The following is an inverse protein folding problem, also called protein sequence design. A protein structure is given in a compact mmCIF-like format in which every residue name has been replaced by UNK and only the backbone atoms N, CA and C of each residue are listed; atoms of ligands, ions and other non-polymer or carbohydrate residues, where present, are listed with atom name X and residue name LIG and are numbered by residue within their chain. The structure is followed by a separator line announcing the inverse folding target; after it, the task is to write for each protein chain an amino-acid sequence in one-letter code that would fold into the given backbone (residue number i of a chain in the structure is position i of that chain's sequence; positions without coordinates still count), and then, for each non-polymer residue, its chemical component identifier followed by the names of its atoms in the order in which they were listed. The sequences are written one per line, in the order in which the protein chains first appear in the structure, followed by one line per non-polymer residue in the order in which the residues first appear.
data_IF_675058333830
#
_entry.id   IF_675058333830
#
_cell.length_a   1.000
_cell.length_b   1.000
_cell.length_c   1.000
_cell.angle_alpha   90.00
_cell.angle_beta   90.00
_cell.angle_gamma   90.00
#
_symmetry.space_group_name_H-M   'P 1'
#
loop_
_entity.id
_entity.type
_entity.pdbx_description
1 polymer ?
#
# COMPACT_ATOMS: atom_id res chain seq x y z
N UNK A 1 -6.02 -12.85 -16.82
CA UNK A 1 -6.89 -11.49 -17.38
C UNK A 1 -8.09 -10.68 -16.53
N UNK A 2 -7.57 -9.48 -16.27
CA UNK A 2 -8.68 -8.57 -15.74
C UNK A 2 -9.76 -7.80 -16.61
N UNK A 3 -10.86 -8.07 -16.39
CA UNK A 3 -11.78 -7.39 -16.66
C UNK A 3 -12.65 -6.00 -16.24
N UNK A 4 -12.81 -4.82 -16.81
CA UNK A 4 -13.54 -3.72 -16.15
C UNK A 4 -14.87 -4.04 -15.90
N UNK A 5 -15.48 -3.68 -15.19
CA UNK A 5 -17.08 -3.51 -14.75
C UNK A 5 -17.44 -2.61 -15.92
N UNK A 6 -18.77 -3.08 -16.61
CA UNK A 6 -19.53 -2.31 -17.68
C UNK A 6 -20.39 -1.09 -17.02
N UNK A 7 -19.98 -0.38 -16.26
CA UNK A 7 -19.70 0.59 -16.10
C UNK A 7 -18.89 1.50 -16.04
N UNK A 8 -17.43 1.06 -15.78
CA UNK A 8 -16.12 1.94 -16.04
C UNK A 8 -15.15 1.26 -16.76
N UNK A 9 -14.40 2.36 -18.03
CA UNK A 9 -13.25 1.79 -18.33
C UNK A 9 -12.27 2.62 -17.83
N UNK A 10 -10.94 2.49 -18.34
CA UNK A 10 -9.80 3.02 -17.62
C UNK A 10 -9.51 3.83 -19.71
N UNK A 11 -9.59 5.36 -19.33
CA UNK A 11 -8.94 6.41 -20.27
C UNK A 11 -8.12 5.82 -20.83
N UNK A 12 -8.17 6.23 -22.45
CA UNK A 12 -6.80 5.86 -23.00
C UNK A 12 -6.62 6.85 -23.57
N UNK A 13 -5.66 7.74 -23.99
CA UNK A 13 -5.22 8.74 -24.93
C UNK A 13 -6.23 10.06 -24.62
N UNK A 14 -6.10 10.63 -24.01
CA UNK A 14 -7.02 11.66 -23.45
C UNK A 14 -5.99 12.92 -23.86
N UNK A 15 -7.36 14.27 -24.48
CA UNK A 15 -7.00 15.05 -24.99
C UNK A 15 -5.83 15.64 -23.83
N UNK A 16 -4.07 15.96 -23.66
CA UNK A 16 -3.56 16.80 -23.40
C UNK A 16 -2.86 15.43 -22.35
N UNK A 17 -2.76 13.77 -22.53
CA UNK A 17 -1.90 13.16 -22.18
C UNK A 17 -0.86 12.67 -23.44
N UNK A 18 0.46 12.06 -22.91
CA UNK A 18 1.64 11.67 -23.53
C UNK A 18 1.16 11.02 -24.67
N UNK A 19 1.45 10.68 -26.14
CA UNK A 19 1.34 9.79 -26.93
C UNK A 19 2.33 8.67 -26.86
N UNK A 20 2.21 8.57 -25.78
CA UNK A 20 3.03 7.34 -25.57
C UNK A 20 2.99 6.29 -24.31
N UNK A 21 2.69 4.96 -24.49
CA UNK A 21 2.36 3.97 -23.48
C UNK A 21 4.20 3.52 -22.91
N UNK A 22 4.10 3.55 -21.61
CA UNK A 22 5.21 3.33 -21.16
C UNK A 22 5.54 1.98 -20.81
N UNK A 23 5.84 0.48 -21.50
CA UNK A 23 6.13 -0.85 -20.30
C UNK A 23 7.03 -0.83 -19.74
N UNK A 24 7.08 -0.77 -18.42
CA UNK A 24 8.31 -1.28 -17.73
C UNK A 24 8.15 -3.02 -17.45
N UNK A 25 9.03 -3.38 -17.72
CA UNK A 25 9.07 -5.59 -17.17
C UNK A 25 10.08 -5.47 -16.20
N UNK A 26 9.94 -6.39 -15.48
CA UNK A 26 10.73 -6.92 -14.47
C UNK A 26 11.51 -8.29 -14.65
N UNK A 27 12.88 -8.24 -14.79
CA UNK A 27 13.51 -9.45 -14.92
C UNK A 27 14.14 -9.93 -13.72
N UNK A 28 13.83 -10.51 -13.37
CA UNK A 28 14.47 -11.52 -12.05
C UNK A 28 15.38 -12.30 -12.89
N UNK A 29 16.88 -12.06 -13.26
CA UNK A 29 17.70 -12.94 -13.61
C UNK A 29 18.86 -13.43 -12.41
N UNK A 30 18.91 -14.45 -11.49
CA UNK A 30 19.70 -14.65 -10.86
C UNK A 30 20.85 -15.41 -11.06
N UNK A 31 21.01 -16.53 -11.85
CA UNK A 31 21.81 -16.63 -12.65
C UNK A 31 22.66 -16.51 -13.51
N UNK A 32 22.45 -14.69 -14.28
CA UNK A 32 23.06 -14.33 -15.01
C UNK A 32 22.99 -15.26 -16.25
N UNK A 33 21.42 -15.57 -16.90
CA UNK A 33 21.96 -15.83 -18.30
C UNK A 33 22.17 -14.93 -19.30
N UNK A 34 22.86 -15.26 -20.54
CA UNK A 34 23.06 -14.24 -21.48
C UNK A 34 22.67 -14.90 -22.57
N UNK A 35 21.73 -14.05 -23.58
CA UNK A 35 21.25 -14.54 -24.86
C UNK A 35 20.33 -14.97 -24.98
N UNK A 36 19.34 -14.29 -23.81
CA UNK A 36 18.13 -14.92 -23.88
C UNK A 36 17.25 -13.60 -24.33
N UNK A 37 16.10 -14.04 -25.51
CA UNK A 37 15.15 -13.15 -25.92
C UNK A 37 14.25 -13.03 -25.80
N UNK A 38 13.50 -12.00 -25.19
CA UNK A 38 12.38 -12.05 -24.48
C UNK A 38 10.96 -10.83 -25.66
N UNK A 39 9.95 -11.80 -25.62
CA UNK A 39 9.09 -10.78 -26.27
C UNK A 39 7.57 -10.81 -25.73
N UNK A 40 7.83 -10.53 -24.07
CA UNK A 40 6.51 -10.53 -23.51
C UNK A 40 6.07 -9.29 -23.46
N UNK A 41 4.78 -9.47 -23.10
CA UNK A 41 4.06 -8.04 -22.94
C UNK A 41 2.28 -8.20 -22.70
N UNK A 42 1.92 -6.72 -22.87
CA UNK A 42 0.16 -6.76 -22.37
C UNK A 42 -0.30 -6.86 -23.56
N UNK A 43 -1.78 -7.65 -23.66
CA UNK A 43 -2.61 -7.41 -24.48
C UNK A 43 -3.91 -6.43 -23.91
N UNK A 44 -4.13 -5.00 -24.40
CA UNK A 44 -4.78 -4.26 -24.01
C UNK A 44 -6.48 -4.59 -24.98
N UNK A 45 -7.33 -4.74 -24.67
CA UNK A 45 -8.98 -4.78 -25.94
C UNK A 45 -9.17 -3.10 -24.61
N UNK A 46 -9.75 -2.72 -26.04
CA UNK A 46 -9.97 -1.12 -26.18
C UNK A 46 -11.41 -0.87 -26.68
N UNK A 47 -12.19 -0.17 -26.72
CA UNK A 47 -13.81 0.30 -27.78
C UNK A 47 -13.65 1.86 -28.16
N UNK A 48 -13.72 2.27 -29.05
CA UNK A 48 -13.87 3.89 -29.16
C UNK A 48 -15.23 4.52 -28.23
N UNK A 49 -15.89 3.81 -27.93
CA UNK A 49 -17.45 3.78 -26.97
C UNK A 49 -17.09 4.22 -25.54
N UNK A 50 -17.14 5.09 -24.74
CA UNK A 50 -17.12 5.50 -23.66
C UNK A 50 -17.75 4.82 -23.04
N UNK A 51 -17.39 4.16 -21.97
CA UNK A 51 -18.34 4.15 -20.57
C UNK A 51 -19.31 5.05 -19.81
N UNK A 52 -19.54 4.68 -18.93
CA UNK A 52 -20.58 5.97 -18.04
C UNK A 52 -19.37 7.01 -17.11
N UNK A 53 -18.73 5.89 -16.71
CA UNK A 53 -17.55 6.26 -15.97
C UNK A 53 -16.23 5.63 -16.01
N UNK A 54 -15.03 6.86 -15.82
CA UNK A 54 -14.10 6.64 -15.91
C UNK A 54 -12.98 5.64 -14.48
N UNK A 55 -12.14 4.70 -14.92
CA UNK A 55 -11.66 4.42 -13.82
C UNK A 55 -10.66 4.91 -13.08
N UNK A 56 -10.21 4.70 -12.01
CA UNK A 56 -8.53 5.36 -11.94
C UNK A 56 -8.02 4.57 -10.65
N UNK A 57 -7.07 4.39 -10.27
CA UNK A 57 -6.00 3.59 -9.56
C UNK A 57 -5.52 4.71 -8.24
N UNK A 58 -5.71 4.10 -7.12
CA UNK A 58 -5.66 4.64 -5.97
C UNK A 58 -4.64 3.68 -5.34
N UNK A 59 -3.17 3.74 -5.42
CA UNK A 59 -1.89 3.29 -4.10
C UNK A 59 -2.03 3.96 -3.17
N UNK A 60 -2.33 2.72 -1.93
CA UNK A 60 -2.02 2.80 -0.27
C UNK A 60 -0.44 1.91 -0.58
N UNK A 61 0.59 2.69 -0.12
CA UNK A 61 1.79 2.04 -0.19
C UNK A 61 2.62 2.60 1.23
N UNK A 62 3.61 1.81 1.17
CA UNK A 62 4.66 2.12 2.26
C UNK A 62 5.78 2.65 1.30
N UNK A 63 6.90 3.19 1.39
CA UNK A 63 8.01 3.88 0.51
C UNK A 63 8.64 2.71 -0.20
N UNK A 64 9.11 2.59 -1.26
CA UNK A 64 9.26 1.51 -1.46
C UNK A 64 11.12 2.06 -1.80
N UNK A 65 11.72 2.03 -0.42
CA UNK A 65 12.91 2.63 -0.45
C UNK A 65 13.06 2.11 1.28
N UNK A 66 14.59 2.62 1.72
CA UNK A 66 14.92 1.94 2.75
C UNK A 66 14.20 2.66 4.11
N UNK A 67 12.66 3.27 3.94
CA UNK A 67 12.57 3.82 5.13
C UNK A 67 10.89 2.51 5.43
N UNK A 68 11.16 1.63 4.70
CA UNK A 68 10.07 0.19 5.08
C UNK A 68 11.66 -0.36 5.73
N UNK A 69 10.94 -0.48 6.68
CA UNK A 69 11.96 -1.74 7.90
C UNK A 69 11.47 -2.61 8.58
N UNK A 70 11.71 -4.27 8.19
CA UNK A 70 11.28 -5.41 8.31
C UNK A 70 12.45 -6.00 9.12
N UNK A 71 13.01 -6.09 10.56
CA UNK A 71 13.83 -6.29 11.35
C UNK A 71 13.80 -7.94 11.36
N UNK A 72 15.25 -8.85 11.19
CA UNK A 72 14.96 -9.79 11.43
C UNK A 72 14.54 -10.80 12.30
N UNK A 73 14.44 -12.41 12.30
CA UNK A 73 13.96 -13.44 13.32
C UNK A 73 12.68 -12.78 13.63
N UNK A 74 11.56 -12.22 12.91
CA UNK A 74 10.40 -12.00 13.15
C UNK A 74 9.91 -13.04 12.40
N UNK A 75 8.70 -13.81 12.93
CA UNK A 75 7.79 -14.44 12.20
C UNK A 75 6.46 -14.11 12.36
N UNK A 76 5.65 -13.05 12.81
CA UNK A 76 4.71 -12.26 12.22
C UNK A 76 5.25 -10.72 12.65
N UNK A 77 5.69 -10.10 11.65
CA UNK A 77 6.16 -8.60 11.77
C UNK A 77 5.09 -8.04 11.06
N UNK A 78 4.69 -7.00 11.06
CA UNK A 78 3.21 -5.85 10.66
C UNK A 78 3.94 -4.58 10.75
N UNK A 79 3.74 -4.51 9.15
CA UNK A 79 4.03 -2.51 8.70
C UNK A 79 2.76 -1.88 8.71
N UNK A 80 2.30 -1.31 9.00
CA UNK A 80 0.86 -1.01 8.48
C UNK A 80 0.98 0.78 8.02
N UNK A 81 0.38 1.27 6.62
CA UNK A 81 0.17 2.17 5.76
C UNK A 81 -0.70 2.77 5.53
N UNK A 82 -0.73 3.69 6.13
CA UNK A 82 -2.28 4.84 6.39
C UNK A 82 -3.05 6.04 4.96
N UNK A 83 -4.02 6.19 4.66
CA UNK A 83 -4.93 6.79 4.18
C UNK A 83 -6.08 7.56 4.91
N UNK A 84 -5.86 9.15 5.06
CA UNK A 84 -6.21 9.63 6.31
C UNK A 84 -7.60 9.55 5.90
N UNK A 85 -8.57 10.21 6.99
CA UNK A 85 -9.67 10.86 7.07
C UNK A 85 -9.93 11.73 5.97
N UNK A 86 -9.02 12.82 6.21
CA UNK A 86 -9.39 14.23 5.63
C UNK A 86 -8.82 14.35 3.79
N UNK A 87 -8.05 13.35 3.93
CA UNK A 87 -7.26 13.04 2.30
C UNK A 87 -8.81 12.36 1.09
N UNK A 88 -8.70 11.10 1.84
CA UNK A 88 -10.03 10.39 1.23
C UNK A 88 -10.91 11.40 1.35
N UNK A 89 -11.64 12.38 1.71
CA UNK A 89 -12.46 13.34 1.81
C UNK A 89 -12.80 14.06 1.07
N UNK A 90 -11.04 15.16 1.20
CA UNK A 90 -10.88 15.82 -0.38
C UNK A 90 -11.09 15.49 -0.94
N UNK A 91 -10.74 14.37 -1.78
CA UNK A 91 -10.86 13.97 -3.10
C UNK A 91 -11.99 13.51 -3.45
N UNK A 92 -12.69 12.90 -2.86
CA UNK A 92 -14.00 12.63 -2.69
C UNK A 92 -15.23 13.34 -3.11
N UNK A 93 -14.85 15.05 -2.92
CA UNK A 93 -15.87 15.73 -2.60
C UNK A 93 -16.22 16.04 -3.81
N UNK A 94 -15.87 15.98 -5.58
CA UNK A 94 -16.60 15.97 -6.67
C UNK A 94 -17.48 14.83 -6.45
N UNK A 95 -17.66 14.07 -5.80
CA UNK A 95 -18.55 12.44 -5.79
C UNK A 95 -19.09 11.89 -4.59
N UNK A 96 -20.45 13.40 -4.17
CA UNK A 96 -21.19 13.41 -3.13
C UNK A 96 -21.83 11.51 -2.48
N UNK A 97 -22.03 10.73 -3.83
CA UNK A 97 -22.37 9.48 -3.32
C UNK A 97 -21.14 8.49 -2.67
N UNK A 98 -19.95 9.26 -2.96
CA UNK A 98 -18.31 8.44 -2.96
C UNK A 98 -18.34 7.32 -4.56
N UNK A 99 -17.12 6.93 -4.54
CA UNK A 99 -16.97 5.66 -5.48
C UNK A 99 -17.21 4.55 -4.99
N UNK A 100 -17.23 3.58 -6.34
CA UNK A 100 -16.89 2.45 -6.19
C UNK A 100 -16.00 1.24 -6.38
N UNK A 101 -15.28 1.15 -5.39
CA UNK A 101 -14.16 0.24 -5.77
C UNK A 101 -14.60 -1.63 -6.33
N UNK A 102 -14.07 -1.56 -7.58
CA UNK A 102 -14.61 -2.54 -8.16
C UNK A 102 -13.52 -4.09 -8.03
N UNK A 103 -12.25 -3.55 -7.72
CA UNK A 103 -10.89 -4.83 -7.55
C UNK A 103 -9.89 -3.80 -6.33
N UNK A 104 -9.11 -5.07 -5.86
CA UNK A 104 -7.80 -4.32 -5.47
C UNK A 104 -7.20 -5.95 -5.32
N UNK A 105 -5.44 -5.21 -5.90
CA UNK A 105 -4.43 -5.69 -6.15
C UNK A 105 -3.23 -5.25 -4.97
N UNK A 106 -3.29 -6.58 -4.28
CA UNK A 106 -2.36 -6.32 -2.87
C UNK A 106 -0.41 -6.88 -3.33
N UNK A 107 0.58 -6.44 -3.34
CA UNK A 107 1.63 -6.66 -3.32
C UNK A 107 2.65 -6.18 -2.16
N UNK A 108 3.48 -7.45 -2.43
CA UNK A 108 4.59 -7.61 -1.24
C UNK A 108 5.62 -8.71 -1.97
N UNK A 109 6.67 -8.80 -1.43
CA UNK A 109 7.81 -9.16 -1.81
C UNK A 109 8.25 -11.48 -1.11
N UNK A 110 8.96 -11.38 -0.69
CA UNK A 110 9.16 -12.59 -0.55
C UNK A 110 8.87 -13.14 0.99
N UNK A 111 8.70 -12.24 1.86
CA UNK A 111 8.84 -12.06 2.96
C UNK A 111 7.49 -12.05 3.67
N UNK A 112 6.55 -11.56 2.41
CA UNK A 112 4.94 -11.16 2.72
C UNK A 112 4.21 -12.72 2.89
N UNK A 113 3.63 -12.65 3.84
CA UNK A 113 2.76 -13.79 4.11
C UNK A 113 1.21 -13.56 4.20
N UNK A 114 0.81 -12.13 4.75
CA UNK A 114 -0.74 -11.83 4.96
C UNK A 114 -0.52 -10.20 4.46
N UNK A 115 -1.55 -9.50 3.93
CA UNK A 115 -1.94 -8.30 3.30
C UNK A 115 -3.38 -8.14 3.90
N UNK A 116 -3.45 -6.98 4.57
CA UNK A 116 -4.94 -6.66 4.58
C UNK A 116 -5.80 -5.01 4.24
N UNK A 117 -6.22 -4.79 3.53
CA UNK A 117 -6.78 -3.45 3.11
C UNK A 117 -7.88 -2.91 3.80
N UNK A 118 -8.33 -2.39 5.38
CA UNK A 118 -8.46 -1.78 6.03
C UNK A 118 -9.75 -0.52 5.82
N UNK A 119 -10.80 -0.80 5.93
CA UNK A 119 -11.70 0.44 5.75
C UNK A 119 -12.32 0.78 6.99
N UNK A 120 -11.88 1.98 7.68
CA UNK A 120 -12.75 2.58 8.77
C UNK A 120 -13.50 3.96 8.56
N UNK A 121 -14.34 3.75 8.81
CA UNK A 121 -15.67 4.83 8.61
C UNK A 121 -15.83 5.14 9.64
N UNK A 122 -15.43 6.73 10.02
CA UNK A 122 -15.44 7.49 11.32
C UNK A 122 -15.42 7.18 12.68
N UNK A 123 -14.42 6.33 12.46
CA UNK A 123 -14.08 5.29 13.35
C UNK A 123 -14.75 3.70 13.53
N UNK A 124 -15.77 3.56 13.09
CA UNK A 124 -16.20 2.21 12.77
C UNK A 124 -15.39 1.45 11.81
N UNK A 125 -14.76 0.37 12.02
CA UNK A 125 -14.12 -0.34 11.19
C UNK A 125 -15.18 -1.50 10.46
N UNK A 126 -15.34 -1.51 8.65
CA UNK A 126 -15.99 -2.21 8.11
C UNK A 126 -15.46 -3.17 7.47
N UNK A 127 -16.02 -4.06 7.00
CA UNK A 127 -15.63 -5.57 6.10
C UNK A 127 -14.47 -4.39 5.31
N UNK A 128 -12.76 -5.32 5.39
CA UNK A 128 -11.81 -5.41 4.31
C UNK A 128 -12.13 -4.64 3.30
N UNK A 129 -11.82 -3.78 2.32
CA UNK A 129 -12.10 -4.26 1.05
C UNK A 129 -10.78 -5.16 0.23
N UNK A 130 -9.92 -5.89 0.99
CA UNK A 130 -9.47 -7.30 0.84
C UNK A 130 -8.96 -7.86 1.79
N UNK A 131 -8.36 -8.79 2.29
CA UNK A 131 -8.05 -9.49 3.34
C UNK A 131 -7.33 -11.06 2.79
N UNK A 132 -6.28 -10.63 2.68
CA UNK A 132 -5.36 -12.13 1.89
C UNK A 132 -4.56 -12.77 3.16
N UNK A 133 -5.52 -13.62 4.22
CA UNK A 133 -4.58 -14.50 5.09
C UNK A 133 -3.48 -15.37 4.94
N UNK A 134 -3.14 -15.74 3.50
CA UNK A 134 -2.20 -16.47 3.03
C UNK A 134 -1.48 -16.13 1.96
N UNK A 135 -1.10 -14.84 1.58
CA UNK A 135 -0.76 -14.02 0.66
C UNK A 135 0.51 -14.82 0.17
N UNK A 136 0.77 -15.05 -1.20
CA UNK A 136 1.87 -16.00 -1.81
C UNK A 136 2.64 -15.24 -3.06
N UNK A 137 3.66 -15.09 -2.47
CA UNK A 137 4.43 -13.81 -3.48
C UNK A 137 4.27 -13.94 -5.06
N UNK A 138 3.94 -15.44 -5.37
CA UNK A 138 3.95 -16.24 -6.56
C UNK A 138 2.60 -16.22 -7.09
N UNK A 139 1.40 -15.84 -6.45
CA UNK A 139 0.00 -15.68 -6.48
C UNK A 139 -0.61 -14.47 -6.27
N UNK A 140 -0.23 -13.32 -7.28
CA UNK A 140 -0.65 -12.20 -7.04
C UNK A 140 -1.82 -12.19 -8.01
N UNK A 141 -3.08 -12.16 -7.59
CA UNK A 141 -4.45 -11.82 -8.44
C UNK A 141 -5.44 -10.66 -7.94
N UNK A 142 -5.78 -9.89 -8.66
CA UNK A 142 -7.05 -9.46 -8.69
C UNK A 142 -8.40 -8.87 -7.56
N UNK A 143 -8.27 -9.28 -6.49
CA UNK A 143 -9.76 -9.57 -5.51
C UNK A 143 -10.75 -8.32 -5.98
N UNK A 144 -11.70 -8.99 -6.73
CA UNK A 144 -13.15 -8.64 -7.02
C UNK A 144 -13.62 -7.60 -5.49
N UNK A 145 -13.97 -6.13 -6.16
CA UNK A 145 -14.39 -5.91 -4.45
C UNK A 145 -15.71 -5.42 -5.17
N UNK A 146 -16.78 -5.07 -4.48
CA UNK A 146 -18.37 -4.08 -4.57
C UNK A 146 -18.24 -3.31 -3.60
N UNK A 147 -17.70 -2.42 -3.34
CA UNK A 147 -17.62 -1.38 -2.17
C UNK A 147 -17.74 0.31 -2.67
N UNK A 148 -18.97 0.67 -1.96
CA UNK A 148 -18.33 2.32 -2.06
C UNK A 148 -17.07 2.69 -1.02
N UNK A 149 -16.42 3.38 -1.23
CA UNK A 149 -15.39 4.21 -0.58
C UNK A 149 -16.04 5.92 -0.86
N UNK A 150 -16.63 6.53 0.65
CA UNK A 150 -16.89 7.91 0.14
C UNK A 150 -16.57 8.28 1.81
N UNK A 151 -16.84 9.57 2.14
CA UNK A 151 -16.62 10.99 2.93
C UNK A 151 -16.46 10.66 3.84
N UNK A 152 -15.72 10.82 5.16
CA UNK A 152 -15.39 10.04 6.45
C UNK A 152 -14.36 8.70 6.44
N UNK A 153 -14.91 8.20 4.95
CA UNK A 153 -13.50 7.01 5.15
C UNK A 153 -12.34 7.05 5.67
N UNK A 154 -11.42 5.84 5.97
CA UNK A 154 -9.93 6.07 5.97
C UNK A 154 -9.60 4.73 5.40
N UNK A 155 -8.08 4.52 5.17
CA UNK A 155 -7.32 3.46 4.69
C UNK A 155 -6.63 3.08 5.52
N UNK A 156 -6.28 1.54 5.91
CA UNK A 156 -5.13 0.99 6.39
C UNK A 156 -5.11 -0.28 5.86
N UNK A 157 -3.53 -0.14 5.13
CA UNK A 157 -3.17 -1.00 4.76
C UNK A 157 -2.02 -1.64 5.62
N UNK A 158 -1.96 -3.35 6.02
CA UNK A 158 -1.28 -3.93 6.77
C UNK A 158 -0.51 -5.37 6.37
N UNK A 159 0.55 -5.44 5.71
CA UNK A 159 1.66 -6.01 5.57
C UNK A 159 2.37 -7.24 6.42
N UNK A 160 2.07 -8.15 6.15
CA UNK A 160 2.52 -9.25 7.64
C UNK A 160 3.37 -9.82 6.58
N UNK A 161 4.87 -9.80 7.22
CA UNK A 161 6.36 -10.80 6.79
C UNK A 161 6.93 -11.87 7.98
N UNK A 162 6.74 -12.34 7.50
CA UNK A 162 8.15 -13.61 7.72
C UNK A 162 9.55 -13.48 7.65
N UNK A 163 9.96 -12.48 8.54
CA UNK A 163 11.57 -13.07 8.38
C UNK A 163 12.56 -13.42 9.43
N UNK A 164 12.07 -14.72 9.87
CA UNK A 164 12.81 -15.72 10.39
C UNK A 164 14.16 -16.23 10.07
N UNK A 165 14.07 -16.66 8.64
CA UNK A 165 15.02 -16.86 8.11
C UNK A 165 16.20 -15.73 7.68
N UNK A 166 15.63 -14.38 7.75
CA UNK A 166 17.21 -13.60 7.57
C UNK A 166 17.89 -12.91 8.97
N UNK A 167 18.88 -12.71 8.61
CA UNK A 167 19.56 -12.60 10.11
C UNK A 167 20.23 -10.86 9.78
N UNK A 168 19.90 -10.16 8.49
CA UNK A 168 20.03 -8.54 8.65
C UNK A 168 18.79 -8.17 8.58
N UNK A 169 18.49 -6.59 8.58
CA UNK A 169 17.40 -5.66 8.10
C UNK A 169 17.23 -6.36 7.06
N UNK A 170 15.81 -6.36 6.79
CA UNK A 170 14.94 -6.40 5.14
C UNK A 170 14.38 -4.98 4.73
N UNK A 171 15.49 -3.91 3.99
CA UNK A 171 14.13 -2.64 3.67
C UNK A 171 13.39 -2.73 2.50
N UNK A 172 12.72 -1.76 2.05
CA UNK A 172 11.79 -1.83 1.10
C UNK A 172 12.96 -1.48 0.01
N UNK A 173 12.12 -1.76 -1.42
CA UNK A 173 13.02 -1.56 -2.36
C UNK A 173 12.44 -2.52 -3.66
N UNK A 174 13.20 -2.29 -4.82
CA UNK A 174 12.80 -2.81 -6.05
C UNK A 174 13.40 -4.09 -6.16
N UNK A 175 14.22 -4.71 -5.61
CA UNK A 175 14.73 -5.99 -5.76
C UNK A 175 13.90 -6.81 -5.35
N UNK A 176 13.58 -8.30 -5.58
CA UNK A 176 12.72 -9.36 -4.90
C UNK A 176 13.49 -9.70 -3.26
N UNK A 177 14.11 -9.56 -3.27
CA UNK A 177 15.41 -9.42 -1.23
C UNK A 177 14.94 -8.13 -0.82
N UNK A 178 14.47 -7.25 -1.29
CA UNK A 178 14.46 -6.03 -0.70
C UNK A 178 12.90 -6.19 -0.20
N UNK A 179 11.64 -5.28 -0.27
CA UNK A 179 10.63 -5.58 0.38
C UNK A 179 9.33 -4.43 -0.08
N UNK A 180 8.18 -4.75 -0.04
CA UNK A 180 7.07 -3.58 -0.61
C UNK A 180 5.80 -3.88 0.36
N UNK A 181 4.99 -2.79 0.44
CA UNK A 181 3.68 -2.97 1.05
C UNK A 181 2.39 -1.93 -0.25
N UNK A 182 2.23 -2.38 -0.59
CA UNK A 182 1.27 -1.93 -1.44
C UNK A 182 -0.04 -2.65 -1.36
N UNK A 183 -0.84 -1.84 -1.76
CA UNK A 183 -2.69 -1.81 -2.83
C UNK A 183 -2.62 -0.73 -3.46
N UNK A 184 -3.23 -1.96 -4.88
CA UNK A 184 -3.73 -1.15 -5.78
C UNK A 184 -5.36 -1.12 -5.64
N UNK A 185 -5.52 -0.10 -5.34
CA UNK A 185 -7.56 0.08 -5.46
C UNK A 185 -8.01 0.94 -6.64
N UNK A 186 -8.62 0.16 -7.75
CA UNK A 186 -9.52 0.16 -8.45
C UNK A 186 -10.79 0.58 -8.42
N UNK A 187 -11.28 1.58 -8.77
CA UNK A 187 -12.59 2.81 -8.41
C UNK A 187 -13.34 3.14 -9.35
N UNK A 188 -14.63 3.62 -9.86
CA UNK A 188 -15.02 4.67 -10.33
C UNK A 188 -16.15 5.66 -9.79
N UNK A 189 -16.56 6.39 -9.72
CA UNK A 189 -15.51 7.72 -10.75
C UNK A 189 -13.78 7.78 -10.67
N UNK A 190 -12.84 7.76 -11.45
CA UNK A 190 -11.72 7.99 -11.35
C UNK A 190 -11.75 9.27 -11.00
N UNK A 191 -10.63 9.25 -9.74
CA UNK A 191 -10.28 10.54 -8.56
C UNK A 191 -9.21 10.53 -9.20
N UNK A 192 -8.92 12.18 -8.60
CA UNK A 192 -7.85 12.85 -8.42
C UNK A 192 -6.66 12.68 -7.42
N UNK A 193 -7.09 11.50 -6.43
CA UNK A 193 -5.86 10.84 -5.97
C UNK A 193 -5.63 9.52 -6.41
N UNK A 194 -4.04 10.00 -6.54
CA UNK A 194 -3.00 8.87 -7.04
C UNK A 194 -2.69 7.99 -6.15
N UNK A 195 -1.82 8.63 -4.81
CA UNK A 195 -1.05 7.92 -4.19
C UNK A 195 -1.74 8.41 -2.43
N UNK A 196 -1.24 7.59 -1.60
CA UNK A 196 -1.33 7.76 -0.19
C UNK A 196 -0.34 6.84 0.15
N UNK A 197 1.15 7.64 0.90
CA UNK A 197 2.23 6.99 1.06
C UNK A 197 2.61 7.19 2.43
N UNK A 198 2.79 6.50 3.71
CA UNK A 198 3.35 6.94 4.64
C UNK A 198 4.20 6.26 5.31
N UNK A 199 5.37 6.41 6.23
CA UNK A 199 5.97 5.73 7.27
C UNK A 199 5.90 6.26 8.45
N UNK A 200 6.24 5.80 9.87
CA UNK A 200 7.06 5.92 10.43
C UNK A 200 7.82 7.07 10.81
N UNK A 201 8.02 7.96 11.57
CA UNK A 201 9.16 8.84 11.74
C UNK A 201 10.57 8.35 12.36
N UNK A 202 10.11 6.96 12.90
CA UNK A 202 11.47 6.58 13.93
C UNK A 202 12.26 7.36 14.96
N UNK A 203 11.19 8.12 15.93
CA UNK A 203 11.94 9.87 16.37
C UNK A 203 12.74 9.15 17.29
N UNK A 204 12.75 7.97 18.09
CA UNK A 204 13.49 7.15 18.38
C UNK A 204 15.05 6.59 18.57
N UNK A 205 14.57 6.31 17.05
CA UNK A 205 16.37 6.15 16.50
C UNK A 205 16.94 7.03 15.96
N UNK A 206 16.95 7.95 16.01
CA UNK A 206 17.35 9.57 15.34
C UNK A 206 18.46 9.64 16.24
N UNK A 207 19.33 9.44 16.70
CA UNK A 207 21.13 9.95 17.51
C UNK A 207 21.53 11.09 17.49
N UNK A 208 20.93 11.49 15.71
CA UNK A 208 21.77 13.07 15.65
C UNK A 208 21.42 14.44 16.13
N UNK A 209 21.65 15.57 15.94
CA UNK A 209 20.87 16.75 16.31
C UNK A 209 19.49 16.59 15.83
N UNK A 210 18.72 17.07 15.86
CA UNK A 210 17.43 17.65 15.39
C UNK A 210 16.89 19.01 15.48
N UNK A 211 17.21 18.96 14.03
CA UNK A 211 17.05 20.82 14.05
C UNK A 211 15.99 21.40 13.31
N UNK A 212 15.23 19.93 12.60
CA UNK A 212 13.42 20.27 12.35
C UNK A 212 13.20 18.96 11.87
N UNK A 213 12.08 19.32 11.76
CA UNK A 213 11.01 18.04 10.96
C UNK A 213 11.70 16.97 10.44
N UNK A 214 12.75 17.76 9.34
CA UNK A 214 13.26 17.12 7.77
C UNK A 214 14.22 16.19 7.97
N UNK A 215 14.69 16.34 9.84
CA UNK A 215 16.04 15.62 10.31
C UNK A 215 15.23 14.25 10.41
N UNK A 216 13.75 13.73 10.77
CA UNK A 216 13.31 12.84 10.59
C UNK A 216 13.08 11.74 8.53
N UNK A 217 13.10 12.21 8.12
CA UNK A 217 13.18 11.96 6.60
C UNK A 217 14.44 11.34 6.11
N UNK A 218 15.86 11.98 7.09
CA UNK A 218 17.09 10.79 6.37
C UNK A 218 16.64 9.71 6.84
N UNK A 219 17.69 8.73 5.99
CA UNK A 219 17.52 7.37 6.06
C UNK A 219 18.28 6.64 7.51
N UNK A 220 17.63 6.09 8.15
CA UNK A 220 18.53 5.26 9.27
C UNK A 220 18.62 3.67 9.00
N UNK A 221 19.61 3.50 7.92
CA UNK A 221 20.33 2.51 7.36
C UNK A 221 21.19 1.94 8.30
N UNK A 222 22.26 3.01 8.33
CA UNK A 222 23.42 2.82 9.30
C UNK A 222 23.17 2.59 11.02
N UNK A 223 22.03 3.30 11.46
CA UNK A 223 21.60 3.14 12.50
C UNK A 223 20.98 1.84 12.69
N UNK A 224 20.12 1.04 11.86
CA UNK A 224 19.29 -0.32 12.01
C UNK A 224 19.93 -1.41 11.69
N UNK A 225 20.92 -1.06 10.63
CA UNK A 225 22.07 -2.25 10.38
C UNK A 225 23.08 -2.49 11.55
N UNK A 226 23.74 -1.74 12.52
CA UNK A 226 23.92 -1.25 13.55
C UNK A 226 23.31 -1.70 15.19
N UNK A 227 21.92 -2.56 14.70
CA UNK A 227 21.17 -2.44 16.37
C UNK A 227 21.42 -4.64 16.45
N UNK A 228 21.24 -4.83 17.54
CA UNK A 228 21.16 -6.20 17.36
C UNK A 228 19.65 -6.46 17.68
N UNK A 229 19.35 -6.92 16.70
CA UNK A 229 17.78 -6.94 16.75
C UNK A 229 17.60 -8.94 16.85
N UNK A 230 18.77 -9.46 17.85
CA UNK A 230 18.25 -10.78 18.97
C UNK A 230 17.67 -9.88 19.99
N UNK A 231 18.06 -8.84 20.74
CA UNK A 231 17.43 -8.48 21.89
C UNK A 231 16.04 -8.06 22.06
N UNK A 232 15.56 -8.60 22.31
CA UNK A 232 13.81 -8.38 22.58
C UNK A 232 13.55 -7.28 23.12
N UNK A 233 14.17 -6.53 23.85
CA UNK A 233 14.04 -5.00 24.21
C UNK A 233 13.71 -4.02 23.16
N UNK A 234 15.07 -4.31 21.87
CA UNK A 234 14.78 -2.93 21.31
C UNK A 234 14.09 -3.46 20.37
N UNK A 235 13.49 -4.78 20.19
CA UNK A 235 12.46 -5.08 19.41
C UNK A 235 11.26 -4.85 19.40
N UNK A 236 10.87 -4.12 20.88
CA UNK A 236 9.93 -3.96 21.67
C UNK A 236 10.12 -2.28 21.52
N UNK A 237 10.97 -1.94 22.10
CA UNK A 237 11.06 -0.22 21.01
C UNK A 237 10.87 0.15 19.89
N UNK A 238 11.29 -1.00 18.84
CA UNK A 238 11.14 -0.71 17.22
C UNK A 238 9.55 -0.47 17.42
N UNK A 239 8.86 -1.42 17.94
CA UNK A 239 7.38 -1.98 17.66
C UNK A 239 6.89 -0.61 18.36
N UNK A 240 7.00 -0.49 19.32
CA UNK A 240 6.68 0.70 20.53
C UNK A 240 6.36 2.04 19.56
N UNK A 241 7.67 1.86 18.69
CA UNK A 241 7.71 3.49 17.69
C UNK A 241 6.59 3.18 16.79
N UNK A 242 6.58 1.97 16.05
CA UNK A 242 6.00 2.33 14.73
C UNK A 242 3.94 2.03 15.16
N UNK A 243 3.54 1.92 16.60
CA UNK A 243 2.27 1.97 17.51
C UNK A 243 2.12 3.04 17.71
N UNK A 244 3.35 4.45 18.17
CA UNK A 244 3.55 5.48 18.92
C UNK A 244 3.90 6.94 18.07
N UNK A 245 4.76 6.62 17.55
CA UNK A 245 5.40 7.72 17.06
C UNK A 245 4.39 8.15 15.68
N UNK A 246 4.44 9.26 15.27
CA UNK A 246 4.20 10.16 13.87
C UNK A 246 4.40 9.57 13.00
N UNK A 247 3.41 9.20 11.82
CA UNK A 247 3.75 8.93 10.78
C UNK A 247 4.01 10.38 9.76
N UNK A 248 4.88 10.27 8.71
CA UNK A 248 4.95 11.02 7.55
C UNK A 248 3.96 10.49 6.42
N UNK A 249 3.58 11.28 5.96
CA UNK A 249 2.32 10.99 4.97
C UNK A 249 2.54 12.18 3.84
N UNK A 250 2.57 11.17 2.79
CA UNK A 250 2.65 12.37 1.33
C UNK A 250 1.11 11.49 0.12
N UNK A 251 0.68 12.28 -0.11
CA UNK A 251 -0.36 12.14 -0.52
C UNK A 251 -0.62 13.35 -2.47
N UNK A 252 -1.26 12.82 -3.42
CA UNK A 252 -0.89 13.44 -4.07
C UNK A 252 -1.82 13.37 -5.50
N UNK A 253 -1.85 13.80 -6.38
CA UNK A 253 -2.51 14.10 -7.90
C UNK A 253 -2.08 13.40 -8.90
N UNK A 254 -0.67 13.91 -9.10
CA UNK A 254 -0.01 13.14 -10.08
C UNK A 254 1.44 13.23 -9.53
N UNK A 255 2.58 13.10 -10.24
CA UNK A 255 3.97 13.00 -9.80
C UNK A 255 4.54 14.09 -9.13
N UNK A 256 4.03 15.36 -9.71
CA UNK A 256 4.73 16.52 -9.68
C UNK A 256 3.48 17.87 -8.35
N UNK A 257 2.05 16.95 -7.89
CA UNK A 257 1.99 18.01 -7.06
C UNK A 257 1.31 16.79 -6.11
N UNK A 258 2.90 16.65 -4.98
CA UNK A 258 2.38 16.21 -4.08
C UNK A 258 2.59 16.80 -2.52
N UNK A 259 1.19 16.30 -1.44
CA UNK A 259 0.93 17.62 -0.33
C UNK A 259 1.67 16.31 0.91
N UNK A 260 1.98 16.89 2.04
CA UNK A 260 2.75 15.96 3.26
C UNK A 260 2.07 16.32 4.26
N UNK A 261 1.84 15.79 4.93
CA UNK A 261 1.45 16.18 6.44
C UNK A 261 1.92 15.31 7.69
N UNK A 262 1.66 15.45 9.06
CA UNK A 262 2.18 14.54 9.92
C UNK A 262 0.61 14.14 10.46
N UNK A 263 0.92 12.57 11.24
CA UNK A 263 -0.17 12.11 11.66
C UNK A 263 -0.37 11.18 12.89
N UNK A 264 -0.93 10.50 13.55
CA UNK A 264 -0.47 10.11 14.75
C UNK A 264 -1.13 8.80 14.23
N UNK A 265 -0.88 7.68 13.89
CA UNK A 265 -1.44 6.24 13.52
C UNK A 265 -2.51 5.72 14.78
N UNK A 266 -2.56 6.69 16.24
CA UNK A 266 -3.74 6.09 16.80
C UNK A 266 -5.22 6.95 16.65
N UNK A 267 -4.81 7.84 15.71
CA UNK A 267 -6.00 8.32 15.45
C UNK A 267 -6.73 7.67 14.02
N UNK A 268 -6.01 7.06 13.32
CA UNK A 268 -6.63 5.98 12.43
C UNK A 268 -7.47 5.09 12.88
N UNK A 269 -6.69 4.45 14.08
CA UNK A 269 -7.53 3.19 14.78
C UNK A 269 -8.72 3.26 14.99
N UNK A 270 -9.88 2.03 14.90
CA UNK A 270 -11.22 2.25 14.84
C UNK A 270 -11.58 2.14 16.18
N UNK A 271 -12.36 3.25 16.83
CA UNK A 271 -13.51 2.28 17.81
C UNK A 271 -14.15 1.46 17.94
N UNK A 272 -14.46 1.00 16.77
CA UNK A 272 -15.32 -0.59 16.70
C UNK A 272 -14.91 -1.15 15.69
N UNK A 273 -14.29 -1.75 16.34
CA UNK A 273 -13.46 -3.06 15.22
C UNK A 273 -14.84 -4.17 14.16
N UNK A 274 -14.44 -4.37 13.17
CA UNK A 274 -15.17 -4.98 12.56
C UNK A 274 -14.89 -6.55 12.76
N UNK A 275 -16.32 -7.04 12.76
CA UNK A 275 -16.78 -8.79 13.26
C UNK A 275 -17.17 -8.99 11.47
N UNK A 276 -16.71 -10.42 11.43
CA UNK A 276 -17.24 -10.91 10.06
C UNK A 276 -18.67 -11.72 10.45
N UNK A 277 -19.59 -11.31 10.26
CA UNK A 277 -20.65 -11.80 10.47
C UNK A 277 -20.99 -13.58 10.78
N UNK A 278 -21.55 -14.17 11.52
CA UNK A 278 -21.64 -15.57 11.45
C UNK A 278 -21.91 -16.07 10.14
N UNK A 279 -21.53 -16.86 9.53
CA UNK A 279 -21.42 -17.73 8.32
C UNK A 279 -22.33 -18.19 8.33
N UNK A 280 -23.94 -17.83 7.58
CA UNK A 280 -25.21 -18.45 8.06
C UNK A 280 -25.45 -18.87 6.31
N UNK A 281 -24.71 -19.21 5.37
CA UNK A 281 -24.45 -19.66 3.73
C UNK A 281 -23.57 -20.96 3.90
N UNK A 282 -23.60 -21.62 5.26
CA UNK A 282 -22.52 -22.99 4.76
C UNK A 282 -24.07 -24.08 5.57
N UNK A 283 -25.32 -24.02 4.89
CA UNK A 283 -26.25 -25.42 5.08
C UNK A 283 -25.78 -26.39 3.75
N UNK A 284 -25.71 -27.03 4.05
CA UNK A 284 -24.93 -28.80 3.53
C UNK A 284 -25.92 -28.90 2.77
#
# INVERSE_FOLDING_TARGET
AFYFPTEAGLPVAEPGDTELYIMETHYNNPELKSGMVDNSGIRFTVTPTLRLHDAGILEVTAPVDTNLVIPPHQSNFVSSVYCNESTVTEFLQEYPNGVNVFGVQQHAHLLGKAIKTRVIHKGVEQKPLADDKYYDFNYQDFRRANRTLRAGDSLILECTYDSTGQTNVTYGGYSTQEEMCIAFIFHYPRTRLFNCQSKPLYKRFHTGPVVGWWSYLAPLTSTFDAIDWTNASVIREFKDSLENDQYFYVYGHDSNQYNYTMMDPKSMYPNVPYTEPPNTQCGV
#
